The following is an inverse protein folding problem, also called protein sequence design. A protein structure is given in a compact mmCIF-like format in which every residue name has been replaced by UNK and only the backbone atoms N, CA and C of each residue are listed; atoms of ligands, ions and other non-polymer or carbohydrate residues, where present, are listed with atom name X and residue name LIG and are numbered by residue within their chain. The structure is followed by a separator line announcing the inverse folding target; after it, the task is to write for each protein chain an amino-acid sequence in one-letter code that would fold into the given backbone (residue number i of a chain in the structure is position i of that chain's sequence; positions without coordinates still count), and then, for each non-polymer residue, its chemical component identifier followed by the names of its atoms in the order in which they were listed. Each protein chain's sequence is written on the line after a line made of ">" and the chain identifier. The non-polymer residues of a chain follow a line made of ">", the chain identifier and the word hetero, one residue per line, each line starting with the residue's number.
data_IF_709981862388
#
_entry.id   IF_709981862388
#
_cell.length_a   1.000
_cell.length_b   1.000
_cell.length_c   1.000
_cell.angle_alpha   90.00
_cell.angle_beta   90.00
_cell.angle_gamma   90.00
#
_symmetry.space_group_name_H-M   'P 1'
#
loop_
_entity.id
_entity.type
_entity.pdbx_description
1 polymer ?
#
# COMPACT_ATOMS: atom_id res chain seq x y z
N UNK A 1 17.45 17.02 5.95
CA UNK A 1 16.49 16.17 5.96
C UNK A 1 15.83 15.92 5.14
N UNK A 2 15.48 14.17 4.89
CA UNK A 2 15.67 13.09 4.08
C UNK A 2 13.88 13.10 3.51
N UNK A 3 12.75 14.29 4.15
CA UNK A 3 11.74 13.77 3.48
C UNK A 3 10.93 14.81 2.40
N UNK A 4 11.80 15.52 1.53
CA UNK A 4 11.43 16.77 0.68
C UNK A 4 11.52 15.83 -1.02
N UNK A 5 12.65 14.83 -0.73
CA UNK A 5 12.77 14.28 -2.27
C UNK A 5 11.96 12.89 -2.62
N UNK A 6 10.44 12.57 -1.80
CA UNK A 6 9.80 11.91 -2.74
C UNK A 6 8.59 12.32 -3.34
N UNK A 7 7.91 13.83 -3.03
CA UNK A 7 6.88 14.17 -3.81
C UNK A 7 7.78 14.53 -5.28
N UNK A 8 8.74 14.89 -5.63
CA UNK A 8 9.04 15.84 -6.25
C UNK A 8 9.31 14.85 -7.69
N UNK A 9 9.62 13.91 -7.68
CA UNK A 9 9.81 12.45 -8.54
C UNK A 9 9.08 12.05 -9.29
N UNK A 10 7.65 12.00 -9.45
CA UNK A 10 6.86 11.56 -10.25
C UNK A 10 5.87 12.82 -11.14
N UNK A 11 6.29 14.16 -11.10
CA UNK A 11 6.13 14.97 -12.63
C UNK A 11 6.49 14.33 -13.80
N UNK A 12 6.43 13.17 -14.50
CA UNK A 12 6.49 12.69 -15.51
C UNK A 12 5.72 13.39 -16.91
N UNK A 13 6.79 14.09 -17.34
CA UNK A 13 5.90 15.20 -18.58
C UNK A 13 4.93 14.22 -19.75
N UNK A 14 3.62 14.49 -19.79
CA UNK A 14 2.75 13.57 -20.64
C UNK A 14 3.02 13.26 -22.09
N UNK A 15 3.69 12.09 -22.42
CA UNK A 15 3.81 11.20 -23.66
C UNK A 15 2.62 10.48 -23.30
N UNK A 16 2.10 10.20 -24.14
CA UNK A 16 0.80 9.37 -24.85
C UNK A 16 1.29 7.96 -24.32
N UNK A 17 0.56 7.13 -23.35
CA UNK A 17 1.03 6.18 -23.33
C UNK A 17 2.51 5.23 -22.63
N UNK A 18 2.46 6.07 -20.91
CA UNK A 18 3.67 5.72 -20.14
C UNK A 18 3.19 3.84 -19.71
N UNK A 19 3.61 3.51 -19.91
CA UNK A 19 4.28 1.18 -19.55
C UNK A 19 4.95 1.53 -18.76
N UNK A 20 4.71 1.53 -17.47
CA UNK A 20 5.61 1.51 -16.48
C UNK A 20 6.30 0.06 -16.35
N UNK A 21 7.74 0.14 -17.05
CA UNK A 21 8.76 -1.51 -16.82
C UNK A 21 8.11 -2.30 -15.52
N UNK A 22 8.21 -3.45 -16.17
CA UNK A 22 8.22 -4.77 -15.06
C UNK A 22 8.76 -4.31 -13.63
N UNK A 23 8.29 -4.45 -12.60
CA UNK A 23 9.22 -4.32 -11.35
C UNK A 23 10.08 -5.63 -11.12
N UNK A 24 10.31 -6.79 -12.10
CA UNK A 24 11.38 -7.73 -11.88
C UNK A 24 12.12 -7.71 -13.49
N UNK A 25 13.59 -7.16 -13.80
CA UNK A 25 14.13 -7.15 -14.67
C UNK A 25 14.25 -8.38 -15.41
N UNK A 26 13.73 -9.61 -15.54
CA UNK A 26 13.86 -11.06 -15.81
C UNK A 26 12.64 -11.22 -16.47
N UNK A 27 12.05 -10.62 -16.69
CA UNK A 27 10.18 -10.96 -17.14
C UNK A 27 10.59 -10.32 -18.40
N UNK A 28 9.74 -11.25 -19.38
CA UNK A 28 9.43 -10.78 -20.85
C UNK A 28 8.59 -9.31 -20.72
N UNK A 29 9.35 -8.47 -21.41
CA UNK A 29 8.52 -6.96 -21.91
C UNK A 29 7.64 -7.35 -22.55
N UNK A 30 7.39 -8.11 -23.33
CA UNK A 30 6.50 -8.42 -24.54
C UNK A 30 4.98 -9.01 -23.96
N UNK A 31 5.22 -9.20 -22.92
CA UNK A 31 4.32 -10.57 -21.74
C UNK A 31 3.14 -9.28 -20.97
N UNK A 32 2.29 -8.87 -21.60
CA UNK A 32 1.27 -7.76 -21.00
C UNK A 32 0.56 -8.18 -19.72
N UNK A 33 0.92 -9.26 -19.46
CA UNK A 33 0.46 -10.19 -18.00
C UNK A 33 1.22 -9.33 -17.02
N UNK A 34 2.43 -9.12 -17.14
CA UNK A 34 3.05 -8.66 -16.12
C UNK A 34 3.12 -7.02 -15.81
N UNK A 35 2.14 -6.13 -16.72
CA UNK A 35 1.51 -4.95 -16.24
C UNK A 35 0.82 -5.11 -15.65
N UNK A 36 0.89 -4.23 -14.25
CA UNK A 36 -0.53 -3.29 -13.85
C UNK A 36 -0.62 -2.03 -14.24
N UNK A 37 -2.28 -2.15 -14.56
CA UNK A 37 -1.95 -0.22 -15.34
C UNK A 37 -2.60 0.88 -14.03
N UNK A 38 -1.32 1.56 -14.12
CA UNK A 38 -1.23 2.46 -13.11
C UNK A 38 -2.26 4.07 -14.04
N UNK A 39 -3.26 4.68 -13.08
CA UNK A 39 -3.80 5.74 -13.02
C UNK A 39 -3.15 6.87 -13.25
N UNK A 40 -2.21 7.53 -14.31
CA UNK A 40 -1.77 9.00 -14.34
C UNK A 40 -2.99 10.02 -13.98
N UNK A 41 -3.34 10.77 -12.83
CA UNK A 41 -4.18 11.23 -12.38
C UNK A 41 -3.92 12.49 -12.75
N UNK A 42 -4.63 13.87 -12.89
CA UNK A 42 -4.30 14.77 -12.95
C UNK A 42 -4.05 15.30 -11.76
N UNK A 43 -3.99 16.63 -11.88
CA UNK A 43 -3.79 17.07 -9.83
C UNK A 43 -5.22 17.29 -9.09
N UNK A 44 -5.81 17.83 -10.01
CA UNK A 44 -7.24 17.42 -8.95
C UNK A 44 -7.71 16.29 -8.71
N UNK A 45 -7.71 15.36 -9.87
CA UNK A 45 -8.14 13.79 -9.88
C UNK A 45 -7.30 12.97 -8.42
N UNK A 46 -5.91 13.13 -8.15
CA UNK A 46 -5.19 13.17 -6.88
C UNK A 46 -6.17 13.87 -5.70
N UNK A 47 -6.13 15.04 -5.74
CA UNK A 47 -6.79 15.65 -4.68
C UNK A 47 -8.41 14.58 -4.10
N UNK A 48 -8.60 14.50 -4.53
CA UNK A 48 -9.94 14.02 -4.85
C UNK A 48 -9.68 12.66 -4.25
N UNK A 49 -9.00 11.98 -4.84
CA UNK A 49 -9.00 10.31 -4.59
C UNK A 49 -8.07 10.31 -3.02
N UNK A 50 -7.37 11.33 -2.65
CA UNK A 50 -6.93 11.98 -1.28
C UNK A 50 -8.43 11.99 -0.04
N UNK A 51 -9.12 12.89 -0.50
CA UNK A 51 -10.65 12.68 0.14
C UNK A 51 -11.62 12.09 0.61
N UNK A 52 -11.46 10.98 -0.94
CA UNK A 52 -12.29 9.95 -0.57
C UNK A 52 -11.80 8.97 0.29
N UNK A 53 -10.31 8.81 -0.20
CA UNK A 53 -9.61 7.29 1.02
C UNK A 53 -10.00 7.62 2.35
N UNK A 54 -9.57 9.05 2.75
CA UNK A 54 -9.79 9.55 4.25
C UNK A 54 -11.24 9.34 4.55
N UNK A 55 -12.20 9.69 3.75
CA UNK A 55 -13.42 9.63 4.16
C UNK A 55 -13.85 8.14 4.53
N UNK A 56 -13.48 7.21 3.37
CA UNK A 56 -13.78 5.87 3.38
C UNK A 56 -13.07 5.38 4.60
N UNK A 57 -11.84 5.56 4.66
CA UNK A 57 -11.03 5.41 5.99
C UNK A 57 -11.54 5.62 7.21
N UNK A 58 -12.19 6.62 7.71
CA UNK A 58 -12.94 7.24 9.05
C UNK A 58 -14.42 6.56 8.86
N UNK A 59 -14.86 6.16 7.93
CA UNK A 59 -16.16 5.15 8.06
C UNK A 59 -16.05 4.28 8.46
N UNK A 60 -14.90 3.69 8.12
CA UNK A 60 -14.46 2.04 8.35
C UNK A 60 -13.96 1.79 9.66
N UNK A 61 -13.45 2.83 10.18
CA UNK A 61 -12.77 3.09 11.99
C UNK A 61 -13.76 2.86 12.63
N UNK A 62 -14.95 4.16 12.31
CA UNK A 62 -15.91 4.46 13.53
C UNK A 62 -17.20 2.98 13.18
N UNK A 63 -16.88 2.45 12.30
CA UNK A 63 -17.98 1.19 12.29
C UNK A 63 -17.10 0.10 12.73
N UNK A 64 -16.05 -0.08 13.13
CA UNK A 64 -15.09 -0.89 13.98
C UNK A 64 -14.91 -2.64 12.65
N UNK A 65 -15.20 -1.81 10.97
CA UNK A 65 -15.16 -3.03 10.61
C UNK A 65 -13.69 -3.52 9.91
N UNK A 66 -12.88 -2.62 10.12
CA UNK A 66 -11.18 -3.38 9.86
C UNK A 66 -10.82 -4.66 11.11
N UNK A 67 -10.28 -5.47 10.03
CA UNK A 67 -9.34 -6.55 11.07
C UNK A 67 -8.98 -5.89 11.61
N UNK A 68 -8.84 -6.63 13.29
CA UNK A 68 -7.70 -6.13 13.76
C UNK A 68 -6.32 -6.32 13.68
N UNK A 69 -6.32 -7.44 12.88
CA UNK A 69 -5.00 -7.69 12.33
C UNK A 69 -3.89 -7.18 11.45
N UNK A 70 -5.45 -6.40 10.62
CA UNK A 70 -5.16 -5.48 9.58
C UNK A 70 -4.38 -4.48 9.90
N UNK A 71 -2.83 -4.55 9.49
CA UNK A 71 -1.86 -3.42 9.37
C UNK A 71 -1.66 -2.81 8.29
N UNK A 72 -2.02 -2.88 7.05
CA UNK A 72 -1.84 -2.54 6.18
C UNK A 72 -2.84 -1.13 5.64
N UNK A 73 -2.21 -0.54 4.95
CA UNK A 73 -3.32 1.00 4.79
C UNK A 73 -3.97 1.94 6.25
N UNK A 74 -3.50 1.24 7.39
CA UNK A 74 -4.14 1.81 8.30
C UNK A 74 -3.50 2.63 9.79
N UNK A 75 -4.01 3.85 9.50
CA UNK A 75 -3.11 4.84 10.38
C UNK A 75 -2.37 4.65 11.76
N UNK A 76 -1.33 4.56 11.75
CA UNK A 76 -0.71 4.11 13.19
C UNK A 76 -0.23 2.99 13.31
N UNK A 77 -0.24 2.07 12.17
CA UNK A 77 0.06 1.16 11.75
C UNK A 77 1.32 0.76 10.84
N UNK A 78 2.09 -0.17 11.32
CA UNK A 78 3.14 -0.61 10.06
C UNK A 78 3.46 -1.66 9.74
N UNK A 79 4.06 -2.36 8.84
CA UNK A 79 4.53 -3.59 8.31
C UNK A 79 5.66 -4.68 9.87
N UNK A 80 6.03 -3.39 10.42
CA UNK A 80 6.82 -3.97 12.05
C UNK A 80 5.65 -4.33 12.87
N UNK A 81 4.51 -3.53 13.64
CA UNK A 81 3.46 -3.97 13.73
C UNK A 81 2.71 -5.35 13.47
N UNK A 82 2.73 -5.66 12.44
CA UNK A 82 2.33 -7.33 11.74
C UNK A 82 3.23 -8.30 12.46
N UNK A 83 4.17 -7.66 11.90
CA UNK A 83 5.60 -8.56 12.49
C UNK A 83 5.42 -9.12 14.02
N UNK A 84 5.06 -7.66 14.74
CA UNK A 84 5.40 -8.21 15.88
C UNK A 84 3.81 -8.84 16.51
N UNK A 85 3.17 -8.64 15.86
CA UNK A 85 1.61 -9.12 16.23
C UNK A 85 1.95 -11.16 15.63
N UNK A 86 2.59 -11.21 14.65
CA UNK A 86 2.46 -12.60 13.98
C UNK A 86 3.24 -13.46 15.09
N UNK A 87 4.88 -12.67 15.90
CA UNK A 87 5.92 -13.35 16.43
C UNK A 87 5.23 -13.46 17.59
N UNK A 88 4.00 -12.73 18.29
CA UNK A 88 3.59 -13.24 19.09
C UNK A 88 2.15 -14.26 19.39
N UNK A 89 1.69 -14.04 18.35
CA UNK A 89 0.71 -15.35 17.85
C UNK A 89 1.85 -16.94 18.26
N UNK A 90 3.09 -17.33 17.33
CA UNK A 90 3.54 -17.79 17.24
C UNK A 90 4.09 -18.45 18.45
N UNK A 91 4.71 -17.20 19.63
CA UNK A 91 5.18 -17.77 20.93
C UNK A 91 3.78 -17.97 21.79
N UNK A 92 3.13 -17.45 21.67
CA UNK A 92 1.48 -18.07 22.78
C UNK A 92 1.31 -19.11 22.10
N UNK A 93 1.29 -19.86 20.70
CA UNK A 93 0.66 -21.21 20.33
C UNK A 93 1.82 -22.32 20.80
N UNK A 94 3.31 -22.51 20.24
CA UNK A 94 4.21 -22.76 21.45
C UNK A 94 3.64 -22.85 22.65
N UNK A 95 3.52 -22.38 23.72
CA UNK A 95 3.39 -22.46 25.00
C UNK A 95 1.92 -22.77 25.44
N UNK A 96 1.40 -23.21 24.36
CA UNK A 96 -0.21 -23.64 24.59
C UNK A 96 0.11 -24.90 24.53
N UNK A 97 1.08 -25.60 23.61
CA UNK A 97 1.30 -27.15 23.10
C UNK A 97 2.30 -27.98 24.19
N UNK A 98 2.76 -26.96 25.34
CA UNK A 98 3.69 -27.81 26.28
C UNK A 98 2.97 -27.94 27.49
N UNK A 99 1.72 -29.22 27.22
CA UNK A 99 1.06 -30.06 28.03
C UNK A 99 1.29 -31.28 28.03
#
# INVERSE_FOLDING_TARGET
>A
GCNQRFIERRVLPATSGCKTPPQEPSLDPADLKNFHPVSNLSFVGKVVEKVVALQLLWSLDEADYLDPFQSGFRPGYSTETALVALMDDLWCARDRGHS
#
